data_IF_801348007205
#
_entry.id   IF_801348007205
#
_cell.length_a   1.000
_cell.length_b   1.000
_cell.length_c   1.000
_cell.angle_alpha   90.00
_cell.angle_beta   90.00
_cell.angle_gamma   90.00
#
_symmetry.space_group_name_H-M   'P 1'
#
loop_
_entity.id
_entity.type
_entity.pdbx_description
1 polymer ?
#
# COMPACT_ATOMS: atom_id res chain seq x y z
N UNK A 1 -9.83 -10.21 -6.77
CA UNK A 1 -9.90 -11.42 -7.92
C UNK A 1 -10.06 -10.55 -9.40
N UNK A 2 -10.70 -9.24 -9.95
CA UNK A 2 -11.17 -8.84 -11.19
C UNK A 2 -9.94 -8.67 -11.64
N UNK A 3 -8.74 -8.14 -11.19
CA UNK A 3 -7.39 -7.63 -11.78
C UNK A 3 -7.40 -9.25 -12.27
N UNK A 4 -6.86 -10.24 -11.74
CA UNK A 4 -6.24 -11.39 -12.10
C UNK A 4 -4.93 -11.21 -12.44
N UNK A 5 -4.52 -10.51 -11.32
CA UNK A 5 -2.51 -10.53 -10.85
C UNK A 5 -2.16 -12.18 -10.70
N UNK A 6 -3.05 -12.51 -9.32
CA UNK A 6 -2.68 -13.24 -8.13
C UNK A 6 -3.79 -13.74 -7.72
N UNK A 7 -3.12 -14.56 -6.18
CA UNK A 7 -4.33 -14.89 -5.24
C UNK A 7 -4.85 -13.54 -4.14
N UNK A 8 -6.12 -13.59 -4.32
CA UNK A 8 -7.07 -12.89 -3.37
C UNK A 8 -6.94 -13.31 -2.14
N UNK A 9 -6.48 -12.67 -0.76
CA UNK A 9 -6.63 -13.28 0.60
C UNK A 9 -7.20 -11.99 1.23
N UNK A 10 -8.62 -12.17 2.52
CA UNK A 10 -8.78 -11.09 3.32
C UNK A 10 -8.06 -11.86 4.35
N UNK A 11 -7.21 -10.51 5.25
CA UNK A 11 -6.98 -10.89 6.55
C UNK A 11 -7.44 -10.13 7.24
N UNK A 12 -7.82 -10.45 8.44
CA UNK A 12 -8.74 -9.87 9.24
C UNK A 12 -8.73 -10.56 10.57
N UNK A 13 -9.18 -8.86 11.56
CA UNK A 13 -8.87 -9.90 12.99
C UNK A 13 -10.44 -10.20 13.86
N UNK A 14 -11.28 -9.90 13.20
CA UNK A 14 -12.40 -10.47 13.41
C UNK A 14 -12.99 -11.67 12.72
N UNK A 15 -13.31 -12.10 13.80
CA UNK A 15 -14.14 -13.95 12.91
C UNK A 15 -15.59 -13.69 12.08
N UNK A 16 -16.32 -12.84 12.38
CA UNK A 16 -17.69 -12.45 11.64
C UNK A 16 -17.02 -11.96 10.28
N UNK A 17 -16.07 -11.18 9.69
CA UNK A 17 -15.83 -10.68 8.41
C UNK A 17 -15.04 -12.13 7.96
N UNK A 18 -14.24 -12.64 8.67
CA UNK A 18 -13.33 -14.13 8.29
C UNK A 18 -14.94 -14.55 8.12
N UNK A 19 -15.64 -15.15 8.63
CA UNK A 19 -16.77 -16.14 7.88
C UNK A 19 -17.72 -15.55 6.98
N UNK A 20 -18.15 -14.16 7.17
CA UNK A 20 -18.80 -13.86 6.04
C UNK A 20 -18.22 -13.63 4.40
N UNK A 21 -16.84 -13.67 4.66
CA UNK A 21 -15.73 -13.75 3.18
C UNK A 21 -15.76 -15.02 2.73
N UNK A 22 -15.54 -16.30 3.54
CA UNK A 22 -15.63 -17.50 3.06
C UNK A 22 -17.36 -17.83 2.85
N UNK A 23 -17.94 -17.99 3.22
CA UNK A 23 -19.61 -18.23 3.27
C UNK A 23 -20.35 -16.90 1.69
N UNK A 24 -19.06 -16.50 1.00
CA UNK A 24 -19.23 -15.92 -0.05
C UNK A 24 -18.58 -15.96 -1.25
N UNK A 25 -17.67 -17.42 -0.77
CA UNK A 25 -16.44 -18.27 -1.63
C UNK A 25 -15.28 -17.42 -1.87
N UNK A 26 -15.21 -16.07 -1.07
CA UNK A 26 -13.66 -15.80 -0.83
C UNK A 26 -12.82 -16.92 -0.11
N UNK A 27 -11.56 -16.33 -0.35
CA UNK A 27 -10.62 -16.50 0.69
C UNK A 27 -10.16 -15.59 1.62
N UNK A 28 -10.08 -15.96 3.17
CA UNK A 28 -10.14 -15.33 4.11
C UNK A 28 -8.93 -16.22 5.32
N UNK A 29 -8.48 -14.83 6.48
CA UNK A 29 -7.16 -15.84 7.60
C UNK A 29 -7.70 -14.68 8.61
N UNK A 30 -8.07 -15.47 9.84
CA UNK A 30 -7.73 -14.63 11.09
C UNK A 30 -6.24 -14.37 11.69
N UNK A 31 -6.43 -12.93 11.70
CA UNK A 31 -4.98 -12.57 12.22
C UNK A 31 -4.89 -12.20 13.70
N UNK A 32 -3.61 -11.75 14.00
CA UNK A 32 -4.02 -11.24 15.53
C UNK A 32 -4.95 -10.08 15.45
N UNK A 33 -5.31 -9.28 16.57
CA UNK A 33 -6.02 -8.12 16.69
C UNK A 33 -4.67 -7.20 17.40
N UNK A 34 -3.71 -7.96 17.43
CA UNK A 34 -2.48 -6.35 18.23
C UNK A 34 -1.68 -6.07 16.97
N UNK A 35 -1.73 -6.29 15.46
CA UNK A 35 -0.91 -5.54 14.57
C UNK A 35 -1.53 -4.05 14.85
N UNK A 36 -0.14 -3.10 14.36
CA UNK A 36 -0.65 -2.03 14.58
C UNK A 36 -0.68 -1.02 13.24
N UNK A 37 -0.08 -2.30 12.34
CA UNK A 37 -0.50 -1.76 11.09
C UNK A 37 -0.87 -2.46 10.12
N UNK A 38 -1.41 -2.69 9.02
CA UNK A 38 -1.66 -3.22 7.66
C UNK A 38 -0.67 -4.29 7.14
N UNK A 39 0.70 -3.24 7.13
CA UNK A 39 1.55 -4.72 6.57
C UNK A 39 2.02 -5.55 7.34
N UNK A 40 1.87 -5.36 8.62
CA UNK A 40 2.58 -6.40 10.19
C UNK A 40 0.91 -7.12 9.91
N UNK A 41 0.11 -6.93 9.52
CA UNK A 41 -1.10 -7.78 9.36
C UNK A 41 -1.25 -9.04 7.99
N UNK A 42 -0.71 -8.49 7.00
CA UNK A 42 -0.56 -8.99 5.22
C UNK A 42 0.53 -10.35 5.61
N UNK A 43 1.31 -9.60 6.77
CA UNK A 43 3.01 -10.47 6.78
C UNK A 43 2.48 -11.99 7.65
N UNK A 44 1.48 -11.39 8.69
CA UNK A 44 1.31 -12.15 9.51
C UNK A 44 0.59 -13.98 8.55
N UNK A 45 -0.28 -12.95 8.02
CA UNK A 45 -1.30 -13.59 6.47
C UNK A 45 -0.69 -14.47 6.13
N UNK A 46 0.74 -13.58 5.64
CA UNK A 46 1.56 -14.49 4.52
C UNK A 46 2.41 -15.87 5.28
N UNK A 47 2.83 -15.44 6.26
CA UNK A 47 3.49 -16.81 6.98
C UNK A 47 2.62 -17.60 7.19
N UNK A 48 0.91 -17.39 7.84
CA UNK A 48 -0.07 -18.60 7.66
C UNK A 48 -0.32 -19.42 6.65
N UNK A 49 -0.04 -18.98 5.43
CA UNK A 49 -0.22 -19.25 4.03
C UNK A 49 0.77 -20.52 3.89
N UNK A 50 1.67 -20.33 4.37
CA UNK A 50 2.66 -21.20 4.52
C UNK A 50 3.02 -21.47 2.59
N UNK A 51 3.11 -20.13 1.94
CA UNK A 51 3.49 -20.27 0.34
C UNK A 51 5.27 -20.52 -0.33
N UNK A 52 5.54 -20.92 -0.97
CA UNK A 52 6.94 -20.65 -1.18
C UNK A 52 7.00 -19.77 -2.29
N UNK A 53 6.37 -19.99 -3.35
CA UNK A 53 6.60 -19.14 -4.74
C UNK A 53 5.68 -18.09 -4.93
N UNK A 54 6.60 -16.94 -3.78
CA UNK A 54 5.14 -15.93 -3.80
C UNK A 54 6.63 -14.75 -4.48
N UNK A 55 6.64 -14.25 -5.34
CA UNK A 55 7.50 -12.87 -5.41
C UNK A 55 7.04 -11.14 -4.76
N UNK A 56 5.36 -11.08 -5.27
CA UNK A 56 4.98 -10.12 -4.80
C UNK A 56 4.37 -10.30 -4.14
N UNK A 57 3.77 -9.30 -3.03
CA UNK A 57 2.76 -9.13 -2.36
C UNK A 57 1.70 -8.04 -2.47
N UNK A 58 0.55 -7.68 -2.90
CA UNK A 58 0.09 -6.38 -3.26
C UNK A 58 -0.94 -6.06 -1.56
N UNK A 59 -1.02 -4.88 -1.05
CA UNK A 59 -1.60 -4.65 0.29
C UNK A 59 -2.78 -3.79 -0.45
N UNK A 60 -3.84 -4.55 -0.41
CA UNK A 60 -5.10 -3.45 -1.12
C UNK A 60 -5.65 -2.85 0.10
N UNK A 61 -5.79 -1.84 0.83
CA UNK A 61 -6.75 -1.60 1.92
C UNK A 61 -8.16 -2.05 1.44
N UNK A 62 -8.82 -1.98 2.77
CA UNK A 62 -10.38 -1.93 3.18
C UNK A 62 -11.38 -0.90 2.87
N UNK A 63 -10.12 0.27 2.98
CA UNK A 63 -10.80 1.48 2.80
C UNK A 63 -11.13 2.43 1.27
N UNK A 64 -10.43 1.63 0.66
CA UNK A 64 -10.37 2.07 -1.22
C UNK A 64 -10.68 1.08 -1.93
N UNK A 65 -12.45 1.07 -1.65
CA UNK A 65 -13.34 0.16 -2.41
C UNK A 65 -13.61 0.39 -4.02
N UNK A 66 -12.96 2.01 -4.23
CA UNK A 66 -13.53 2.39 -5.55
C UNK A 66 -11.95 2.28 -6.09
N UNK A 67 -10.92 1.54 -6.07
CA UNK A 67 -9.87 1.69 -6.48
C UNK A 67 -10.25 0.92 -8.07
N UNK A 68 -9.65 1.05 -9.10
CA UNK A 68 -9.70 1.04 -10.26
C UNK A 68 -8.81 -0.29 -10.53
N UNK A 69 -9.43 -1.58 -10.89
CA UNK A 69 -8.65 -2.66 -11.65
C UNK A 69 -7.46 -2.51 -12.62
N UNK A 70 -7.25 -1.72 -13.05
CA UNK A 70 -6.28 -0.99 -14.15
C UNK A 70 -5.10 -0.19 -13.49
N UNK A 71 -5.85 0.25 -12.08
CA UNK A 71 -4.11 0.78 -11.56
C UNK A 71 -3.44 -0.39 -10.75
N UNK A 72 -4.61 -1.16 -10.47
CA UNK A 72 -3.92 -2.54 -9.57
C UNK A 72 -3.07 -3.45 -10.59
N UNK A 73 -3.50 -3.36 -11.21
CA UNK A 73 -2.22 -4.43 -12.92
C UNK A 73 -1.33 -3.52 -13.54
N UNK A 74 -1.68 -1.85 -13.50
CA UNK A 74 -0.45 -0.96 -13.82
C UNK A 74 0.63 -1.39 -12.55
N UNK A 75 0.36 -1.76 -11.65
CA UNK A 75 1.11 -1.67 -10.14
C UNK A 75 1.59 -2.47 -10.32
N UNK A 76 1.42 -3.59 -10.28
CA UNK A 76 1.71 -5.30 -10.62
C UNK A 76 2.91 -5.02 -12.11
N UNK A 77 2.78 -5.11 -13.07
CA UNK A 77 2.95 -4.81 -14.49
C UNK A 77 4.53 -4.06 -13.75
N UNK A 78 4.43 -2.99 -13.43
CA UNK A 78 5.47 -2.06 -13.21
C UNK A 78 6.40 -2.29 -12.34
N UNK A 79 5.84 -3.36 -11.18
CA UNK A 79 6.53 -3.52 -10.31
C UNK A 79 7.60 -4.61 -10.66
N UNK A 80 6.79 -5.68 -11.57
CA UNK A 80 7.53 -6.87 -12.77
C UNK A 80 8.69 -6.31 -13.27
N UNK A 81 8.52 -5.28 -14.14
CA UNK A 81 9.49 -4.82 -14.92
C UNK A 81 10.72 -4.33 -14.76
N UNK A 82 10.44 -3.25 -13.45
CA UNK A 82 11.45 -2.52 -13.17
C UNK A 82 12.35 -3.22 -12.06
N UNK A 83 11.67 -4.68 -12.07
CA UNK A 83 12.34 -5.43 -10.66
C UNK A 83 12.61 -4.02 -9.21
N UNK A 84 11.45 -3.73 -9.32
CA UNK A 84 10.87 -2.98 -7.92
C UNK A 84 11.29 -3.34 -6.64
N UNK A 85 11.29 -3.03 -5.46
CA UNK A 85 11.29 -3.45 -4.24
C UNK A 85 10.23 -3.20 -3.14
N UNK A 86 9.67 -1.90 -3.37
CA UNK A 86 9.06 -1.50 -3.34
C UNK A 86 7.50 -0.42 -3.86
N UNK A 87 6.68 -0.53 -4.36
CA UNK A 87 5.81 0.63 -4.90
C UNK A 87 4.49 0.70 -4.37
N UNK A 88 4.16 1.81 -5.32
CA UNK A 88 2.68 1.59 -4.75
C UNK A 88 2.00 3.20 -5.39
N UNK A 89 0.74 3.69 -5.32
CA UNK A 89 0.00 4.17 -6.38
C UNK A 89 -0.15 5.96 -6.20
N UNK A 90 -0.42 6.67 -6.76
CA UNK A 90 0.05 8.49 -6.83
C UNK A 90 -1.49 9.07 -7.76
N UNK A 91 -1.90 9.85 -7.45
CA UNK A 91 -3.18 10.46 -8.06
C UNK A 91 -2.70 11.75 -8.04
N UNK A 92 -3.53 12.59 -9.08
CA UNK A 92 -3.03 14.49 -9.33
C UNK A 92 -3.51 15.07 -8.31
N UNK A 93 -3.47 15.74 -7.52
CA UNK A 93 -4.15 16.76 -6.65
C UNK A 93 -5.00 16.99 -7.04
N UNK A 94 -6.27 17.51 -7.28
CA UNK A 94 -7.26 18.38 -7.82
C UNK A 94 -7.75 19.06 -7.28
N UNK A 95 -7.90 19.63 -6.17
CA UNK A 95 -8.20 20.45 -5.55
C UNK A 95 -7.06 21.14 -4.15
N UNK A 96 -7.36 22.63 -3.94
CA UNK A 96 -6.11 23.19 -3.19
C UNK A 96 -6.39 22.83 -1.54
N UNK A 97 -7.51 22.34 -1.15
CA UNK A 97 -7.47 22.33 0.09
C UNK A 97 -7.14 20.95 0.25
N UNK A 98 -6.61 19.94 -0.38
CA UNK A 98 -6.32 18.40 -0.72
C UNK A 98 -4.34 18.73 0.46
N UNK A 99 -4.23 19.70 -0.22
CA UNK A 99 -2.93 20.49 0.13
C UNK A 99 -2.61 20.69 1.97
N UNK A 100 -3.16 21.49 1.91
CA UNK A 100 -3.42 21.80 4.16
C UNK A 100 -4.13 20.56 4.42
N UNK A 101 -4.93 19.37 3.99
CA UNK A 101 -5.62 18.94 4.75
C UNK A 101 -4.81 17.36 5.06
N UNK A 102 -4.82 17.18 6.58
CA UNK A 102 -3.93 16.19 7.07
C UNK A 102 -4.55 14.79 6.88
N UNK A 103 -5.86 14.28 6.24
CA UNK A 103 -6.32 13.11 5.67
C UNK A 103 -5.84 12.94 4.78
N UNK A 104 -5.57 13.46 3.84
CA UNK A 104 -4.85 13.21 2.80
C UNK A 104 -3.56 13.23 2.99
N UNK A 105 -3.02 11.69 2.67
CA UNK A 105 -1.35 12.05 2.39
C UNK A 105 -0.59 12.62 1.18
N UNK A 106 0.01 12.92 1.04
CA UNK A 106 0.71 12.98 0.01
C UNK A 106 2.24 12.88 -0.47
N UNK A 107 2.85 12.06 -1.18
CA UNK A 107 3.76 11.82 -2.12
C UNK A 107 5.00 12.79 -2.71
N UNK A 108 5.81 13.10 -2.24
CA UNK A 108 6.67 14.25 -3.61
C UNK A 108 7.15 13.14 -4.27
N UNK A 109 7.58 13.22 -5.32
CA UNK A 109 8.52 12.09 -6.20
C UNK A 109 9.64 13.11 -6.82
N UNK A 110 10.00 12.28 -7.34
CA UNK A 110 11.51 12.72 -7.83
C UNK A 110 11.64 13.67 -9.08
N UNK A 111 10.71 12.39 -9.97
CA UNK A 111 10.62 13.23 -11.73
C UNK A 111 9.10 13.71 -11.98
N UNK A 112 8.84 14.55 -12.99
CA UNK A 112 7.59 14.79 -13.51
C UNK A 112 6.56 13.41 -13.59
N UNK A 113 5.55 13.39 -12.92
CA UNK A 113 5.13 12.12 -13.28
C UNK A 113 4.26 11.83 -14.81
N UNK A 114 4.43 11.01 -15.30
CA UNK A 114 3.26 10.84 -16.32
C UNK A 114 2.57 9.10 -16.18
N UNK A 115 1.11 8.65 -16.63
CA UNK A 115 0.99 7.27 -16.95
C UNK A 115 1.65 5.85 -17.16
N UNK A 116 2.97 6.43 -17.93
CA UNK A 116 4.25 5.68 -18.13
C UNK A 116 5.69 5.49 -17.35
N UNK A 117 5.49 6.12 -16.37
CA UNK A 117 6.45 6.68 -15.87
C UNK A 117 6.46 5.46 -14.23
N UNK A 118 7.87 5.21 -14.05
CA UNK A 118 7.41 4.93 -12.58
C UNK A 118 8.62 5.57 -11.38
N UNK A 119 8.36 7.06 -11.17
CA UNK A 119 9.55 7.56 -10.74
C UNK A 119 9.42 6.89 -8.91
N UNK A 120 10.60 7.77 -8.66
CA UNK A 120 11.16 7.36 -7.22
C UNK A 120 10.46 8.41 -6.55
N UNK A 121 9.32 7.71 -5.21
CA UNK A 121 9.00 8.92 -4.29
C UNK A 121 10.20 9.60 -3.32
N UNK A 122 10.47 10.40 -3.06
CA UNK A 122 11.29 10.80 -2.38
C UNK A 122 10.79 11.17 -0.97
N UNK A 123 9.42 11.46 -0.51
CA UNK A 123 9.13 11.41 0.77
C UNK A 123 7.49 11.99 0.86
N UNK A 124 6.76 11.05 1.91
CA UNK A 124 5.51 11.28 2.51
C UNK A 124 5.12 12.52 3.49
N UNK A 125 4.12 13.12 3.32
CA UNK A 125 3.87 14.23 4.45
C UNK A 125 2.52 14.42 4.07
N UNK A 126 1.68 14.91 5.55
CA UNK A 126 0.42 15.10 5.95
C UNK A 126 0.52 16.68 5.33
N UNK A 127 0.91 17.69 5.29
CA UNK A 127 0.66 18.71 5.02
C UNK A 127 1.81 19.47 4.41
N UNK A 128 1.49 20.89 3.75
CA UNK A 128 2.48 21.32 2.34
C UNK A 128 2.22 22.42 2.85
N UNK A 129 3.30 23.21 2.51
CA UNK A 129 3.42 25.10 2.80
C UNK A 129 2.99 25.01 0.90
N UNK A 130 2.25 25.78 0.54
CA UNK A 130 1.59 26.56 -0.96
C UNK A 130 3.01 26.51 -1.36
N UNK A 131 4.08 26.87 -1.69
CA UNK A 131 5.02 27.03 -2.19
C UNK A 131 5.72 26.38 -2.96
N UNK A 132 5.82 24.91 -2.51
CA UNK A 132 6.66 23.31 -2.84
C UNK A 132 5.71 22.68 -3.44
N UNK A 133 4.82 23.37 -4.27
CA UNK A 133 3.74 22.01 -5.33
C UNK A 133 4.41 21.69 -5.92
N UNK A 134 5.23 21.68 -6.69
CA UNK A 134 6.20 20.43 -8.12
C UNK A 134 6.44 19.14 -7.42
N UNK A 135 6.00 18.15 -8.31
CA UNK A 135 5.88 17.26 -8.19
C UNK A 135 5.61 16.15 -7.07
N UNK A 136 4.08 16.80 -6.15
CA UNK A 136 3.37 16.48 -5.25
C UNK A 136 2.55 15.79 -5.96
N UNK A 137 1.75 14.70 -5.17
CA UNK A 137 0.28 13.75 -5.74
C UNK A 137 -0.49 13.42 -3.89
N UNK A 138 -1.46 13.26 -4.49
CA UNK A 138 -1.67 12.31 -3.36
C UNK A 138 -1.79 11.06 -3.59
N UNK A 139 -1.26 10.01 -2.15
CA UNK A 139 -1.05 9.06 -1.98
C UNK A 139 -2.12 8.10 -1.87
N UNK A 140 -1.84 7.09 -2.63
CA UNK A 140 -2.87 6.17 -2.61
C UNK A 140 -2.41 5.17 -1.41
N UNK A 141 -3.03 4.68 -0.63
CA UNK A 141 -2.83 3.73 0.51
C UNK A 141 -2.42 2.18 0.22
N UNK A 142 -2.06 1.96 -1.24
CA UNK A 142 -2.08 0.61 -1.43
C UNK A 142 -0.79 0.28 -2.03
N UNK A 143 -0.08 -0.67 -1.74
CA UNK A 143 1.46 -1.39 -1.57
C UNK A 143 1.95 -2.60 -2.25
N UNK A 144 2.62 -2.56 -3.43
CA UNK A 144 3.09 -3.79 -3.59
C UNK A 144 4.75 -3.89 -3.28
N UNK A 145 4.80 -5.27 -2.57
CA UNK A 145 6.20 -5.44 -2.06
C UNK A 145 6.54 -6.59 -3.03
N UNK A 146 8.27 -7.04 -2.85
CA UNK A 146 8.80 -7.81 -3.04
C UNK A 146 8.77 -8.19 -1.66
N UNK A 147 8.95 -10.07 -1.87
CA UNK A 147 8.31 -10.94 -0.55
C UNK A 147 10.22 -10.36 0.37
N UNK A 148 11.06 -10.15 0.09
CA UNK A 148 12.45 -10.33 0.77
C UNK A 148 12.38 -8.79 1.74
N UNK A 149 12.09 -7.96 0.45
CA UNK A 149 11.60 -6.78 1.02
C UNK A 149 10.69 -6.14 1.94
N UNK A 150 9.53 -6.89 1.81
CA UNK A 150 8.28 -7.26 3.07
C UNK A 150 9.15 -7.72 4.13
N UNK A 151 9.54 -8.41 4.05
CA UNK A 151 10.25 -8.99 4.78
C UNK A 151 11.05 -8.79 5.95
N UNK A 152 12.10 -7.83 5.16
CA UNK A 152 12.88 -7.03 6.10
C UNK A 152 12.30 -5.38 6.17
N UNK A 153 11.38 -5.10 5.51
CA UNK A 153 10.86 -3.99 6.16
C UNK A 153 10.09 -4.33 7.79
N UNK A 154 9.18 -5.47 7.85
CA UNK A 154 8.87 -5.74 9.47
C UNK A 154 9.66 -5.71 10.29
N UNK A 155 10.96 -5.90 9.67
CA UNK A 155 12.38 -6.51 10.53
C UNK A 155 12.54 -4.91 11.35
N UNK A 156 12.28 -3.83 10.78
CA UNK A 156 12.70 -2.62 11.22
C UNK A 156 11.70 -2.21 12.51
N UNK A 157 12.35 -1.46 13.36
CA UNK A 157 11.63 -0.87 14.22
C UNK A 157 11.32 0.69 13.99
N UNK A 158 9.94 0.88 14.38
CA UNK A 158 9.17 2.02 14.04
C UNK A 158 10.24 3.70 14.27
N UNK A 159 10.03 4.01 13.11
CA UNK A 159 10.85 5.20 13.23
C UNK A 159 10.17 6.54 14.18
N UNK A 160 10.97 7.51 14.51
CA UNK A 160 10.70 8.63 15.32
C UNK A 160 9.35 9.51 14.01
N UNK A 161 10.17 9.53 12.64
CA UNK A 161 9.29 10.12 11.79
C UNK A 161 8.18 9.62 11.52
N UNK A 162 7.88 7.93 11.75
CA UNK A 162 6.55 7.42 11.68
C UNK A 162 6.01 7.49 12.43
N UNK A 163 5.91 7.54 13.33
CA UNK A 163 5.57 7.81 14.70
C UNK A 163 4.75 9.16 15.00
N UNK A 164 5.86 10.35 14.65
CA UNK A 164 5.10 11.60 14.78
C UNK A 164 4.24 12.02 13.74
N UNK A 165 4.35 11.35 12.47
CA UNK A 165 3.03 11.58 11.38
C UNK A 165 2.16 10.39 11.22
N UNK A 166 2.06 9.22 12.09
CA UNK A 166 1.70 8.72 11.14
C UNK A 166 1.53 7.64 9.98
N UNK A 167 2.47 7.53 9.47
CA UNK A 167 3.23 7.33 8.39
C UNK A 167 4.07 6.01 8.45
N UNK A 168 3.18 4.36 7.94
CA UNK A 168 4.30 3.82 8.15
C UNK A 168 5.48 3.82 7.00
N UNK A 169 5.12 4.16 5.86
CA UNK A 169 6.56 4.89 4.60
C UNK A 169 7.47 5.80 5.08
N UNK A 170 7.60 5.77 6.41
CA UNK A 170 8.75 6.50 6.94
C UNK A 170 9.44 5.94 7.50
N UNK A 171 9.05 4.51 8.32
CA UNK A 171 9.86 3.36 8.57
C UNK A 171 11.34 3.03 8.17
#
# INVERSE_FOLDING_TARGET
>A
ESAKIGEVIVAAEDKEIVNDVKENGGNAILTSKNHKTGTDRIFEALNLLNKKDIDLIMNVQGDEPDIDINDIRSLDSKMKSNKAKIGTLAAKIHYDDMYSNQNFVKVKIKESFDQNSFPLAENFMRVINSQENNNIYHHMGIYCYEIETLKKFISFKQTKNELENRLEQLR
#
